data_IF_500316985903
#
_entry.id   IF_500316985903
#
_cell.length_a   1.000
_cell.length_b   1.000
_cell.length_c   1.000
_cell.angle_alpha   90.00
_cell.angle_beta   90.00
_cell.angle_gamma   90.00
#
_symmetry.space_group_name_H-M   'P 1'
#
loop_
_entity.id
_entity.type
_entity.pdbx_description
1 polymer ?
#
# COMPACT_ATOMS: atom_id res chain seq x y z
N UNK A 1 -18.79 19.48 16.12
CA UNK A 1 -17.78 20.38 15.01
C UNK A 1 -16.89 19.50 14.93
N UNK A 2 -17.37 18.28 13.41
CA UNK A 2 -16.06 17.87 12.27
C UNK A 2 -15.13 18.54 12.08
N UNK A 3 -14.23 18.85 12.20
CA UNK A 3 -13.28 19.49 12.09
C UNK A 3 -13.07 18.95 10.27
N UNK A 4 -12.95 20.21 9.21
CA UNK A 4 -12.43 19.36 7.69
C UNK A 4 -11.04 19.31 7.79
N UNK A 5 -11.46 17.61 7.17
CA UNK A 5 -9.61 17.16 6.98
C UNK A 5 -8.73 18.38 6.20
N UNK A 6 -8.11 18.71 6.57
CA UNK A 6 -7.17 19.74 6.27
C UNK A 6 -6.13 19.84 4.96
N UNK A 7 -6.43 20.28 3.57
CA UNK A 7 -5.97 20.42 2.30
C UNK A 7 -4.19 20.12 2.33
N UNK A 8 -3.53 20.20 3.92
CA UNK A 8 -2.14 20.44 3.84
C UNK A 8 -2.14 18.53 3.85
N UNK A 9 -3.13 17.33 3.73
CA UNK A 9 -2.49 16.41 3.90
C UNK A 9 -2.12 15.85 2.59
N UNK A 10 -2.75 16.15 1.52
CA UNK A 10 -2.68 16.02 -0.03
C UNK A 10 -1.42 16.38 -0.57
N UNK A 11 -0.75 17.22 -0.16
CA UNK A 11 0.78 17.64 -0.39
C UNK A 11 1.44 16.21 -0.17
N UNK A 12 1.45 15.75 0.94
CA UNK A 12 2.25 14.59 1.18
C UNK A 12 1.93 13.49 0.24
N UNK A 13 1.13 13.29 -0.59
CA UNK A 13 0.25 11.55 -0.96
C UNK A 13 1.85 12.00 -2.63
N UNK A 14 1.72 12.76 -3.26
CA UNK A 14 2.72 13.16 -4.48
C UNK A 14 4.46 12.83 -3.86
N UNK A 15 4.79 13.25 -2.51
CA UNK A 15 5.99 12.85 -2.34
C UNK A 15 6.43 11.07 -1.99
N UNK A 16 5.10 11.08 -0.90
CA UNK A 16 5.43 9.66 -0.34
C UNK A 16 5.36 8.32 -1.82
N UNK A 17 4.54 8.93 -3.06
CA UNK A 17 4.92 8.08 -4.01
C UNK A 17 5.99 7.91 -4.64
N UNK A 18 6.42 9.26 -4.69
CA UNK A 18 7.77 9.49 -5.19
C UNK A 18 8.98 8.42 -4.20
N UNK A 19 9.00 8.72 -3.11
CA UNK A 19 9.56 7.86 -2.31
C UNK A 19 9.39 6.41 -2.21
N UNK A 20 8.43 6.14 -2.64
CA UNK A 20 8.59 4.69 -2.58
C UNK A 20 8.34 4.05 -4.07
N UNK A 21 8.54 4.75 -4.84
CA UNK A 21 8.90 4.25 -5.79
C UNK A 21 10.68 4.23 -6.44
N UNK A 22 10.92 5.44 -5.53
CA UNK A 22 12.76 5.43 -5.94
C UNK A 22 13.55 4.22 -5.28
N UNK A 23 14.24 4.04 -5.72
CA UNK A 23 15.30 2.92 -5.19
C UNK A 23 16.85 3.66 -5.68
N UNK A 24 17.24 3.39 -3.81
CA UNK A 24 19.21 3.76 -4.28
C UNK A 24 19.44 4.87 -4.43
N UNK A 25 18.56 5.91 -3.69
CA UNK A 25 18.16 7.48 -3.63
C UNK A 25 18.01 8.36 -5.51
N UNK A 26 17.68 7.64 -6.02
CA UNK A 26 17.35 7.77 -7.55
C UNK A 26 16.38 8.85 -7.44
N UNK A 27 15.64 10.00 -6.96
CA UNK A 27 14.28 10.52 -6.94
C UNK A 27 14.22 10.86 -8.07
N UNK A 28 15.06 11.72 -8.91
CA UNK A 28 14.74 11.89 -10.78
C UNK A 28 13.85 10.59 -11.25
N UNK A 29 14.66 9.39 -11.21
CA UNK A 29 13.81 8.21 -11.91
C UNK A 29 12.74 8.21 -11.61
N UNK A 30 12.26 8.25 -9.91
CA UNK A 30 11.27 7.81 -9.79
C UNK A 30 10.25 9.13 -9.91
N UNK A 31 10.36 10.25 -10.27
CA UNK A 31 9.76 11.22 -10.85
C UNK A 31 9.72 11.54 -12.25
N UNK A 32 10.13 10.67 -13.18
CA UNK A 32 10.42 10.71 -14.55
C UNK A 32 8.87 9.45 -15.10
N UNK A 33 9.03 8.19 -13.64
CA UNK A 33 8.37 7.25 -13.71
C UNK A 33 7.00 7.84 -13.29
N UNK A 34 6.94 8.43 -12.64
CA UNK A 34 5.27 9.56 -11.80
C UNK A 34 4.60 10.34 -12.94
N UNK A 35 5.78 11.14 -13.81
CA UNK A 35 4.79 11.09 -14.66
C UNK A 35 4.77 10.71 -16.03
N UNK A 36 5.34 9.77 -16.15
CA UNK A 36 5.10 8.97 -17.21
C UNK A 36 3.80 8.29 -16.86
N UNK A 37 3.42 8.07 -15.67
CA UNK A 37 2.23 7.34 -14.67
C UNK A 37 1.50 7.88 -15.17
N UNK A 38 1.31 9.74 -14.59
CA UNK A 38 0.68 10.35 -14.97
C UNK A 38 -0.49 10.52 -16.26
N UNK A 39 0.88 10.79 -17.15
CA UNK A 39 0.36 10.67 -18.60
C UNK A 39 -0.15 9.92 -19.34
N UNK A 40 0.11 8.65 -19.13
CA UNK A 40 -0.37 7.41 -19.36
C UNK A 40 -2.01 7.35 -19.01
N UNK A 41 -2.53 7.54 -17.69
CA UNK A 41 -3.57 7.65 -17.01
C UNK A 41 -4.55 8.97 -17.39
N UNK A 42 -3.60 10.03 -18.06
CA UNK A 42 -4.44 10.92 -18.35
C UNK A 42 -5.20 10.52 -19.68
N UNK A 43 -4.33 9.62 -20.60
CA UNK A 43 -5.06 9.43 -21.84
C UNK A 43 -5.64 8.04 -21.98
N UNK A 44 -6.37 7.77 -21.09
CA UNK A 44 -7.14 6.37 -20.54
C UNK A 44 -8.30 7.42 -20.12
N UNK A 45 -8.84 8.23 -20.79
CA UNK A 45 -10.02 9.16 -20.02
C UNK A 45 -10.54 9.35 -18.89
N UNK A 46 -9.47 9.11 -18.03
CA UNK A 46 -10.15 9.33 -16.21
C UNK A 46 -9.87 10.84 -16.25
N UNK A 47 -10.76 11.29 -16.29
CA UNK A 47 -11.21 13.04 -15.98
C UNK A 47 -10.68 13.42 -14.37
N UNK A 48 -10.65 12.78 -13.46
CA UNK A 48 -10.27 12.54 -12.59
C UNK A 48 -8.97 11.71 -11.80
N UNK A 49 -7.47 11.69 -12.75
CA UNK A 49 -6.86 10.96 -12.50
C UNK A 49 -6.33 10.85 -10.78
N UNK A 50 -6.56 11.97 -9.71
CA UNK A 50 -6.30 12.09 -8.31
C UNK A 50 -7.39 10.86 -8.01
N UNK A 51 -8.66 11.71 -8.02
CA UNK A 51 -9.47 10.50 -7.02
C UNK A 51 -8.97 9.48 -7.08
N UNK A 52 -8.82 9.10 -8.44
CA UNK A 52 -9.13 7.49 -8.86
C UNK A 52 -7.68 6.92 -7.65
N UNK A 53 -6.40 7.57 -7.92
CA UNK A 53 -5.18 7.12 -7.11
C UNK A 53 -5.44 7.59 -5.80
N UNK A 54 -5.97 8.13 -5.31
CA UNK A 54 -6.87 8.19 -3.95
C UNK A 54 -7.62 6.95 -3.57
N UNK A 55 -8.49 7.21 -4.02
CA UNK A 55 -9.20 5.56 -4.45
C UNK A 55 -8.43 4.21 -3.92
N UNK A 56 -7.81 4.15 -4.63
CA UNK A 56 -6.90 2.85 -5.16
C UNK A 56 -5.97 2.64 -3.83
N UNK A 57 -5.45 4.22 -3.27
CA UNK A 57 -4.75 3.67 -2.08
C UNK A 57 -5.37 3.73 -0.55
N UNK A 58 -6.62 4.05 -0.46
CA UNK A 58 -7.59 4.03 0.39
C UNK A 58 -7.85 2.34 0.54
N UNK A 59 -8.28 1.99 -0.69
CA UNK A 59 -9.07 0.30 -0.77
C UNK A 59 -7.90 -0.65 -0.38
N UNK A 60 -6.29 -0.14 -0.82
CA UNK A 60 -5.42 -1.19 -0.61
C UNK A 60 -5.01 -0.68 1.17
N UNK A 61 -5.15 0.28 1.86
CA UNK A 61 -5.02 0.56 2.93
C UNK A 61 -4.88 -0.67 3.97
N UNK A 62 -4.36 -1.17 4.58
CA UNK A 62 -4.48 -1.85 5.76
C UNK A 62 -4.61 -1.02 7.10
N UNK A 63 -5.53 -1.78 8.16
CA UNK A 63 -5.67 -1.64 9.67
C UNK A 63 -4.28 -2.07 10.28
N UNK A 64 -4.53 -3.08 10.45
CA UNK A 64 -3.30 -4.15 10.66
C UNK A 64 -2.06 -4.54 10.24
N UNK A 65 -1.35 -4.91 10.90
CA UNK A 65 0.37 -5.11 10.24
C UNK A 65 0.49 -6.74 10.97
N UNK A 66 1.32 -7.96 10.66
CA UNK A 66 1.28 -8.70 11.16
C UNK A 66 2.92 -8.39 11.88
N UNK A 67 3.43 -8.76 13.08
CA UNK A 67 4.73 -8.97 13.53
C UNK A 67 5.32 -10.40 14.19
N UNK A 68 6.33 -10.83 13.38
CA UNK A 68 6.87 -11.90 13.46
C UNK A 68 7.50 -12.07 14.86
N UNK A 69 6.93 -12.69 15.71
CA UNK A 69 7.76 -12.91 17.56
C UNK A 69 8.64 -14.20 17.46
N UNK A 70 9.84 -14.28 17.46
CA UNK A 70 9.93 -15.43 17.51
C UNK A 70 10.51 -16.15 18.97
N UNK A 71 9.60 -16.95 19.48
CA UNK A 71 9.54 -17.50 20.79
C UNK A 71 10.80 -18.64 20.99
N UNK A 72 11.54 -19.18 21.59
CA UNK A 72 12.69 -19.82 22.05
C UNK A 72 11.29 -20.57 22.83
N UNK A 73 11.31 -21.83 23.09
CA UNK A 73 10.86 -22.99 23.72
C UNK A 73 11.89 -24.16 23.90
N UNK A 74 12.80 -23.96 24.91
CA UNK A 74 14.08 -24.79 24.83
C UNK A 74 15.25 -24.67 23.32
N UNK A 75 15.30 -25.79 23.12
CA UNK A 75 15.78 -26.11 21.50
C UNK A 75 15.20 -25.56 20.33
N UNK A 76 13.84 -25.28 20.47
CA UNK A 76 12.96 -25.45 19.64
C UNK A 76 12.87 -23.69 19.63
N UNK A 77 12.86 -23.47 17.98
CA UNK A 77 12.02 -21.74 17.77
C UNK A 77 10.59 -22.64 17.17
N UNK A 78 9.88 -21.36 18.50
CA UNK A 78 8.38 -21.15 17.24
C UNK A 78 8.24 -19.90 16.58
N UNK A 79 7.61 -19.37 15.50
CA UNK A 79 7.35 -18.27 15.06
C UNK A 79 5.72 -17.81 15.11
N UNK A 80 5.78 -17.23 15.82
CA UNK A 80 4.19 -16.23 15.89
C UNK A 80 4.24 -15.00 15.31
N UNK A 81 3.10 -15.19 14.72
CA UNK A 81 2.35 -13.95 14.03
C UNK A 81 1.38 -13.15 14.89
N UNK A 82 1.74 -12.03 15.52
CA UNK A 82 0.87 -11.08 16.05
C UNK A 82 0.29 -10.22 15.05
N UNK A 83 -1.10 -9.83 15.46
CA UNK A 83 -1.78 -8.76 14.71
C UNK A 83 -1.41 -7.21 15.98
N UNK A 84 -0.92 -6.35 15.06
CA UNK A 84 -0.72 -5.06 15.46
C UNK A 84 -1.41 -3.84 14.87
N UNK A 85 -2.02 -3.29 15.37
CA UNK A 85 -2.60 -2.03 14.65
C UNK A 85 -1.80 -0.84 14.37
N UNK A 86 -1.97 -0.32 12.87
CA UNK A 86 -0.99 1.22 12.53
C UNK A 86 -1.97 2.14 13.19
N UNK A 87 -1.23 2.95 13.89
CA UNK A 87 -1.70 3.82 14.67
C UNK A 87 -1.54 5.02 13.76
N UNK A 88 -0.19 5.44 13.05
CA UNK A 88 -0.13 6.36 12.46
C UNK A 88 -0.68 6.31 10.58
N UNK A 89 -1.81 7.56 10.40
CA UNK A 89 -1.81 7.49 8.92
C UNK A 89 -1.09 7.59 7.64
N UNK A 90 0.08 8.14 7.92
CA UNK A 90 1.70 8.05 7.33
C UNK A 90 1.69 6.55 7.14
N UNK A 91 2.03 5.92 7.50
CA UNK A 91 2.30 4.34 8.16
C UNK A 91 1.72 3.58 6.83
N UNK A 92 0.18 3.63 7.34
CA UNK A 92 -1.22 2.94 6.52
C UNK A 92 -0.95 3.22 5.20
N UNK A 93 -0.36 4.86 4.55
CA UNK A 93 -0.16 5.03 3.21
C UNK A 93 1.00 4.22 2.74
N UNK A 94 2.12 4.39 3.42
CA UNK A 94 3.05 3.78 2.62
C UNK A 94 2.96 2.13 2.96
N UNK A 95 2.52 1.62 4.02
CA UNK A 95 2.27 0.19 4.08
C UNK A 95 1.44 -0.06 2.17
N UNK A 96 -0.02 0.71 2.08
CA UNK A 96 -0.33 0.53 0.67
C UNK A 96 0.50 0.71 -0.05
N UNK A 97 1.33 2.01 -0.37
CA UNK A 97 2.02 2.00 -1.71
C UNK A 97 3.15 1.31 -2.30
N UNK A 98 3.92 0.97 -0.96
CA UNK A 98 4.56 -0.56 -0.96
C UNK A 98 3.94 -1.56 -1.39
N UNK A 99 2.87 -1.98 -0.94
CA UNK A 99 1.95 -2.96 -1.36
C UNK A 99 1.80 -3.41 -2.99
N UNK A 100 1.18 -1.99 -3.69
CA UNK A 100 0.90 -1.30 -4.93
C UNK A 100 2.48 -2.02 -5.91
N UNK A 101 3.36 -0.96 -5.09
CA UNK A 101 4.84 -1.14 -5.75
C UNK A 101 5.02 -3.04 -6.04
N UNK A 102 4.81 -3.92 -5.02
CA UNK A 102 5.21 -5.31 -5.20
C UNK A 102 4.85 -5.64 -5.78
N UNK A 103 2.94 -5.94 -5.97
CA UNK A 103 2.15 -6.11 -6.91
C UNK A 103 2.84 -5.81 -8.06
N UNK A 104 3.05 -4.46 -8.29
CA UNK A 104 3.42 -4.31 -10.30
C UNK A 104 4.87 -5.11 -10.34
N UNK A 105 5.71 -5.23 -9.26
CA UNK A 105 6.86 -5.71 -9.73
C UNK A 105 6.74 -7.34 -9.99
N UNK A 106 5.51 -7.83 -9.67
CA UNK A 106 5.24 -9.06 -9.54
C UNK A 106 4.71 -9.34 -10.81
N UNK A 107 4.00 -8.79 -11.64
CA UNK A 107 3.28 -8.57 -12.57
C UNK A 107 3.99 -7.77 -14.12
N UNK A 108 4.29 -8.72 -14.65
CA UNK A 108 5.51 -8.98 -16.19
C UNK A 108 4.52 -8.57 -17.21
N UNK A 109 3.30 -8.52 -16.98
CA UNK A 109 2.12 -8.29 -18.44
C UNK A 109 2.19 -7.33 -19.62
N UNK A 110 3.19 -6.09 -18.75
CA UNK A 110 3.27 -5.04 -19.89
C UNK A 110 4.84 -4.60 -20.01
N UNK A 111 5.90 -4.31 -21.08
CA UNK A 111 7.06 -3.79 -21.94
C UNK A 111 7.33 -2.77 -20.13
N UNK A 112 6.34 -1.86 -20.23
CA UNK A 112 7.06 -0.70 -18.75
C UNK A 112 6.62 -1.08 -17.59
N UNK A 113 7.23 -1.06 -16.58
CA UNK A 113 6.74 -0.55 -14.82
C UNK A 113 5.38 0.49 -14.90
N UNK A 114 5.67 1.64 -15.57
CA UNK A 114 4.56 2.73 -15.28
C UNK A 114 3.03 2.27 -16.01
N UNK A 115 3.21 1.55 -16.89
CA UNK A 115 1.79 1.01 -17.35
C UNK A 115 1.54 -0.42 -16.90
N UNK A 116 2.41 -0.91 -16.04
CA UNK A 116 1.68 -2.25 -15.18
C UNK A 116 1.06 -1.60 -13.51
N UNK A 117 1.90 -0.16 -13.58
CA UNK A 117 1.12 0.88 -12.34
C UNK A 117 0.44 1.37 -12.65
N UNK A 118 -0.63 1.88 -13.94
CA UNK A 118 -1.39 1.94 -14.33
C UNK A 118 -2.65 1.38 -13.92
N UNK A 119 -2.70 -0.26 -14.80
CA UNK A 119 -3.24 -1.11 -14.67
C UNK A 119 -3.89 -1.79 -13.09
N UNK A 120 -2.70 -1.64 -12.27
CA UNK A 120 -2.90 -2.01 -11.02
C UNK A 120 -3.70 -0.94 -10.06
N UNK A 121 -3.41 0.01 -10.30
CA UNK A 121 -4.28 1.76 -9.62
C UNK A 121 -5.36 1.42 -10.15
N UNK A 122 -5.41 1.50 -11.34
CA UNK A 122 -6.81 1.47 -11.81
C UNK A 122 -8.08 0.03 -11.56
N UNK A 123 -7.51 -0.97 -11.55
CA UNK A 123 -7.85 -2.03 -11.01
C UNK A 123 -8.00 -1.82 -9.41
N UNK A 124 -7.72 -1.63 -8.95
CA UNK A 124 -7.47 -1.50 -7.42
C UNK A 124 -8.15 -0.25 -6.25
N UNK A 125 -8.88 0.48 -7.46
CA UNK A 125 -9.33 1.71 -7.58
C UNK A 125 -10.90 1.15 -7.29
N UNK A 126 -11.31 -0.17 -8.46
CA UNK A 126 -12.67 -0.93 -8.14
C UNK A 126 -12.71 -2.14 -7.36
N UNK A 127 -12.09 -2.08 -6.12
CA UNK A 127 -11.53 -3.02 -5.27
C UNK A 127 -11.22 -3.88 -6.16
N UNK A 128 -10.56 -4.54 -7.48
CA UNK A 128 -9.91 -5.52 -8.01
C UNK A 128 -8.45 -5.33 -8.11
N UNK A 129 -7.66 -6.39 -8.01
CA UNK A 129 -6.21 -6.09 -8.44
C UNK A 129 -5.29 -6.90 -7.20
N UNK A 130 -4.24 -6.90 -7.41
CA UNK A 130 -3.57 -8.05 -6.41
C UNK A 130 -3.00 -7.02 -5.41
N UNK A 131 -3.28 -5.90 -4.54
CA UNK A 131 -2.88 -5.07 -4.05
C UNK A 131 -4.17 -4.68 -3.04
N UNK A 132 -5.57 -5.07 -3.44
CA UNK A 132 -6.51 -5.64 -2.93
C UNK A 132 -6.64 -7.40 -2.17
N UNK A 133 -5.87 -7.78 -3.10
CA UNK A 133 -5.93 -9.28 -2.87
C UNK A 133 -5.10 -10.15 -1.90
N UNK A 134 -3.73 -8.87 -1.64
CA UNK A 134 -2.65 -9.20 -0.90
C UNK A 134 -3.84 -8.78 0.74
N UNK A 135 -4.22 -7.21 0.70
CA UNK A 135 -4.85 -6.87 1.84
C UNK A 135 -5.95 -7.74 2.40
N UNK A 136 -6.76 -8.08 1.45
CA UNK A 136 -7.25 -9.43 2.45
C UNK A 136 -6.97 -10.72 2.77
N UNK A 137 -6.05 -11.41 2.13
CA UNK A 137 -5.15 -12.59 2.96
C UNK A 137 -4.71 -11.63 4.02
N UNK A 138 -3.77 -10.81 4.41
CA UNK A 138 -3.45 -10.24 5.81
C UNK A 138 -5.02 -10.26 6.52
N UNK A 139 -5.67 -9.47 6.43
CA UNK A 139 -7.13 -9.09 6.59
C UNK A 139 -7.59 -11.07 7.85
N UNK A 140 -7.42 -11.72 6.91
CA UNK A 140 -7.74 -13.32 6.99
C UNK A 140 -6.72 -14.32 8.08
N UNK A 141 -5.53 -13.43 7.69
CA UNK A 141 -4.55 -14.18 8.42
C UNK A 141 -4.47 -13.47 9.95
N UNK A 142 -5.08 -12.45 10.27
CA UNK A 142 -5.16 -11.26 10.96
C UNK A 142 -6.53 -12.21 12.31
N UNK A 143 -7.42 -12.62 11.42
CA UNK A 143 -8.72 -13.43 12.28
C UNK A 143 -8.42 -14.51 12.70
N UNK A 144 -7.30 -15.39 11.50
CA UNK A 144 -6.92 -16.73 12.50
C UNK A 144 -5.82 -16.42 13.23
N UNK A 145 -4.95 -15.17 13.67
CA UNK A 145 -4.43 -14.70 14.77
C UNK A 145 -4.62 -14.11 15.75
N UNK A 146 -6.14 -13.79 15.68
CA UNK A 146 -7.41 -13.04 17.13
C UNK A 146 -6.80 -13.29 18.16
N UNK A 147 -6.50 -14.65 18.21
CA UNK A 147 -6.31 -14.67 20.40
C UNK A 147 -4.61 -14.38 20.55
N UNK A 148 -4.17 -13.58 19.65
CA UNK A 148 -2.78 -13.28 20.31
C UNK A 148 -3.28 -11.48 20.30
N UNK A 149 -4.36 -11.00 19.59
CA UNK A 149 -5.11 -9.45 19.94
C UNK A 149 -4.93 -8.76 21.74
N UNK A 150 -5.20 -10.07 22.46
CA UNK A 150 -5.72 -9.51 23.71
C UNK A 150 -4.17 -9.05 24.28
N UNK A 151 -2.83 -9.64 23.55
CA UNK A 151 -1.78 -9.27 24.59
C UNK A 151 -1.44 -8.08 23.74
N UNK A 152 -1.85 -7.10 23.03
CA UNK A 152 -1.65 -5.50 22.71
C UNK A 152 -2.57 -4.65 23.27
N UNK A 153 -1.53 -3.81 24.04
CA UNK A 153 -2.02 -2.56 24.43
C UNK A 153 -2.25 -1.46 23.07
N UNK A 154 -3.74 -1.30 23.55
CA UNK A 154 -4.05 -0.32 22.21
C UNK A 154 -3.91 1.13 22.90
#
# INVERSE_FOLDING_TARGET
>A
MIKPLQTKKLFNLKMKIVNTLMTSGKKTTGEKILLKFAKKLQKSNVKHFKKVVQLAVINTTPTFKLNEQVVKKGKRKAIRNIPSFITSDSLRVMTSLKSIKQSVLKNKNAKYFYENLVNEVTMSSIFKGQSVDKKTELQKQILANKRYLSNFRW
#
